data_IF_102451628345
#
_entry.id   IF_102451628345
#
_cell.length_a   1.000
_cell.length_b   1.000
_cell.length_c   1.000
_cell.angle_alpha   90.00
_cell.angle_beta   90.00
_cell.angle_gamma   90.00
#
_symmetry.space_group_name_H-M   'P 1'
#
loop_
_entity.id
_entity.type
_entity.pdbx_description
1 polymer ?
#
# COMPACT_ATOMS: atom_id res chain seq x y z
N UNK A 1 14.44 -20.97 -0.56
CA UNK A 1 14.26 -19.46 0.53
C UNK A 1 14.43 -18.23 -0.44
N UNK A 2 13.58 -17.49 -1.24
CA UNK A 2 13.66 -16.44 -2.03
C UNK A 2 13.52 -15.47 -0.82
N UNK A 3 14.43 -14.55 -0.38
CA UNK A 3 14.26 -13.45 0.17
C UNK A 3 13.92 -12.64 -0.60
N UNK A 4 12.41 -12.39 -0.69
CA UNK A 4 12.14 -10.99 -1.84
C UNK A 4 12.37 -10.09 -0.33
N UNK A 5 13.52 -9.04 -0.59
CA UNK A 5 13.60 -8.22 -0.17
C UNK A 5 12.90 -7.06 -0.66
N UNK A 6 11.58 -6.73 -0.50
CA UNK A 6 10.89 -5.41 -0.16
C UNK A 6 11.61 -4.48 -0.99
N UNK A 7 11.10 -3.82 -2.06
CA UNK A 7 11.93 -2.79 -2.15
C UNK A 7 11.26 -1.88 -1.04
N UNK A 8 11.83 -1.90 -0.24
CA UNK A 8 12.01 -0.81 0.96
C UNK A 8 12.06 0.47 0.90
N UNK A 9 11.37 0.73 -0.04
CA UNK A 9 11.40 2.22 -0.56
C UNK A 9 11.68 3.18 0.55
N UNK A 10 13.01 3.72 0.69
CA UNK A 10 13.21 4.41 1.49
C UNK A 10 12.66 6.13 1.42
N UNK A 11 11.25 5.75 1.07
CA UNK A 11 10.66 7.34 1.23
C UNK A 11 10.15 7.67 2.16
N UNK A 12 10.19 8.85 2.37
CA UNK A 12 8.89 9.52 3.18
C UNK A 12 7.75 10.10 2.59
N UNK A 13 6.51 9.27 2.54
CA UNK A 13 5.62 9.60 1.68
C UNK A 13 4.64 11.10 2.37
N UNK A 14 5.01 11.98 2.10
CA UNK A 14 4.13 13.09 2.30
C UNK A 14 2.97 13.51 2.05
N UNK A 15 1.80 13.52 2.24
CA UNK A 15 0.65 13.93 1.40
C UNK A 15 0.33 15.28 1.76
N UNK A 16 0.10 16.07 0.61
CA UNK A 16 -0.19 17.48 0.59
C UNK A 16 -1.36 18.03 0.18
N UNK A 17 -2.18 18.97 0.50
CA UNK A 17 -3.48 19.45 -0.37
C UNK A 17 -3.17 19.70 -2.05
N UNK A 18 -3.75 19.14 -3.11
CA UNK A 18 -3.47 19.45 -4.15
C UNK A 18 -3.17 21.01 -4.85
N UNK A 19 -3.73 22.38 -3.93
CA UNK A 19 -3.81 23.51 -4.27
C UNK A 19 -1.83 23.93 -3.35
N UNK A 20 -1.66 23.02 -2.38
CA UNK A 20 -0.64 23.67 -1.90
C UNK A 20 0.50 22.58 -2.40
N UNK A 21 0.73 22.02 -3.40
CA UNK A 21 1.89 20.97 -3.62
C UNK A 21 2.61 22.16 -4.64
N UNK A 22 2.81 23.06 -5.40
CA UNK A 22 3.71 23.79 -5.84
C UNK A 22 3.70 24.28 -4.45
N UNK A 23 3.48 24.60 -3.72
CA UNK A 23 4.03 25.77 -2.70
C UNK A 23 4.49 25.19 -1.72
N UNK A 24 4.41 23.84 -1.62
CA UNK A 24 5.66 22.74 -0.61
C UNK A 24 6.79 22.00 -1.47
N UNK A 25 6.54 22.01 -2.77
CA UNK A 25 7.54 21.85 -3.76
C UNK A 25 8.59 23.01 -3.49
N UNK A 26 8.41 24.31 -3.66
CA UNK A 26 8.75 25.59 -3.42
C UNK A 26 9.93 25.40 -1.58
N UNK A 27 9.08 25.19 -1.21
CA UNK A 27 9.74 25.25 0.37
C UNK A 27 10.87 24.22 0.08
N UNK A 28 10.72 22.90 0.24
CA UNK A 28 11.48 22.12 -0.03
C UNK A 28 12.94 22.36 -0.74
N UNK A 29 12.51 22.90 -1.99
CA UNK A 29 13.89 23.09 -2.56
C UNK A 29 14.39 24.57 -2.03
N UNK A 30 13.66 25.58 -1.03
CA UNK A 30 14.16 26.74 -0.23
C UNK A 30 15.34 26.41 0.88
N UNK A 31 14.71 24.88 1.50
CA UNK A 31 15.33 24.19 2.52
C UNK A 31 16.56 23.15 2.24
N UNK A 32 16.66 23.29 1.13
CA UNK A 32 17.99 22.32 0.16
C UNK A 32 17.61 21.35 -0.12
N UNK A 33 16.39 20.42 -0.15
CA UNK A 33 15.68 19.44 -0.54
C UNK A 33 16.10 19.49 -2.34
N UNK A 34 16.69 18.17 -2.73
CA UNK A 34 17.00 18.64 -4.80
C UNK A 34 16.10 17.90 -5.00
N UNK A 35 15.61 17.99 -6.23
CA UNK A 35 14.43 17.53 -7.03
C UNK A 35 15.43 16.27 -7.82
N UNK A 36 14.50 15.47 -7.43
CA UNK A 36 14.88 13.85 -7.76
C UNK A 36 14.40 13.30 -8.70
N UNK A 37 15.06 12.11 -8.80
CA UNK A 37 13.99 10.64 -9.79
C UNK A 37 13.63 9.48 -8.47
N UNK A 38 12.82 9.03 -8.11
CA UNK A 38 12.64 8.03 -7.25
C UNK A 38 13.36 6.98 -7.66
N UNK A 39 14.61 6.56 -6.36
CA UNK A 39 15.43 5.60 -6.70
C UNK A 39 14.47 4.14 -6.95
N UNK A 40 14.64 3.55 -7.18
CA UNK A 40 13.90 2.06 -7.30
C UNK A 40 15.14 1.01 -8.18
N UNK A 41 16.05 1.06 -7.41
CA UNK A 41 17.34 0.41 -7.96
C UNK A 41 17.21 -0.87 -6.98
N UNK A 42 17.01 -2.24 -7.45
CA UNK A 42 16.83 -2.90 -6.84
C UNK A 42 18.45 -3.22 -6.17
N UNK A 43 18.45 -4.05 -5.08
CA UNK A 43 20.29 -3.97 -4.76
C UNK A 43 21.11 -4.57 -5.87
N UNK A 44 22.72 -4.06 -5.51
CA UNK A 44 23.62 -3.56 -7.11
C UNK A 44 24.30 -5.52 -7.26
N UNK A 45 24.13 -6.17 -6.08
CA UNK A 45 24.00 -8.04 -6.49
C UNK A 45 23.05 -8.38 -7.43
N UNK A 46 21.81 -7.68 -7.18
CA UNK A 46 21.23 -8.70 -8.31
C UNK A 46 21.15 -8.62 -9.09
N UNK A 47 21.34 -7.10 -9.35
CA UNK A 47 21.19 -6.20 -10.69
C UNK A 47 22.84 -6.88 -11.48
N UNK A 48 23.48 -7.03 -11.11
CA UNK A 48 24.79 -7.80 -11.58
C UNK A 48 24.59 -9.10 -12.24
N UNK A 49 23.56 -9.42 -11.54
CA UNK A 49 22.97 -11.14 -12.13
C UNK A 49 22.60 -11.00 -13.20
N UNK A 50 21.55 -10.19 -13.36
CA UNK A 50 20.63 -10.06 -14.47
C UNK A 50 21.27 -10.29 -16.28
N UNK A 51 20.64 -10.65 -17.14
CA UNK A 51 20.76 -10.75 -18.43
C UNK A 51 20.71 -9.18 -19.01
N UNK A 52 19.62 -8.30 -18.45
CA UNK A 52 19.28 -7.37 -19.22
C UNK A 52 19.12 -6.45 -17.85
N UNK A 53 19.82 -5.74 -17.06
CA UNK A 53 19.54 -5.23 -16.21
C UNK A 53 18.76 -3.31 -16.71
N UNK A 54 19.07 -2.96 -17.55
CA UNK A 54 18.40 -2.23 -17.79
C UNK A 54 16.96 -2.31 -18.25
N UNK A 55 16.55 -3.23 -19.54
CA UNK A 55 15.12 -3.84 -19.24
C UNK A 55 14.73 -3.72 -18.34
N UNK A 56 14.81 -4.67 -16.69
CA UNK A 56 14.59 -4.53 -15.64
C UNK A 56 13.93 -3.02 -14.74
N UNK A 57 15.13 -2.53 -14.82
CA UNK A 57 14.95 -1.00 -14.44
C UNK A 57 13.65 -0.14 -14.97
N UNK A 58 13.65 -0.41 -16.74
CA UNK A 58 12.17 -0.21 -16.95
C UNK A 58 11.08 -0.49 -17.08
N UNK A 59 11.10 -1.57 -16.90
CA UNK A 59 9.78 -2.21 -16.39
C UNK A 59 9.38 -2.08 -15.13
N UNK A 60 10.33 -1.73 -14.37
CA UNK A 60 9.95 -1.13 -12.53
C UNK A 60 9.37 -0.22 -12.73
N UNK A 61 10.22 0.81 -13.13
CA UNK A 61 9.66 2.24 -13.38
C UNK A 61 8.49 2.37 -14.46
N UNK A 62 8.15 1.62 -15.05
CA UNK A 62 7.24 1.72 -15.88
C UNK A 62 5.75 1.35 -15.12
N UNK A 63 5.76 0.36 -13.95
CA UNK A 63 4.73 -0.15 -13.23
C UNK A 63 4.59 0.97 -11.86
N UNK A 64 5.46 2.17 -12.00
CA UNK A 64 5.05 3.40 -11.11
C UNK A 64 4.76 4.64 -11.85
N UNK A 65 4.44 4.36 -13.25
CA UNK A 65 4.51 5.70 -14.31
C UNK A 65 3.56 6.83 -13.89
N UNK A 66 2.18 6.37 -13.13
CA UNK A 66 1.10 7.16 -13.12
C UNK A 66 1.42 7.77 -11.57
N UNK A 67 1.72 6.99 -10.47
CA UNK A 67 2.46 8.06 -9.20
C UNK A 67 3.27 9.09 -9.60
N UNK A 68 4.45 8.72 -10.63
CA UNK A 68 6.00 9.48 -10.65
C UNK A 68 5.02 10.61 -11.70
N UNK A 69 4.33 10.58 -12.32
CA UNK A 69 3.46 11.69 -13.18
C UNK A 69 3.10 12.75 -12.30
N UNK A 70 2.16 12.25 -11.12
CA UNK A 70 0.87 12.77 -10.39
C UNK A 70 1.75 13.59 -8.88
N UNK A 71 3.49 12.66 -8.36
CA UNK A 71 3.81 13.32 -7.64
C UNK A 71 4.91 14.08 -7.67
N UNK A 72 5.80 14.23 -6.78
CA UNK A 72 6.91 14.94 -6.57
C UNK A 72 8.42 14.22 -5.88
N UNK A 73 9.63 14.15 -6.69
CA UNK A 73 10.29 13.18 -5.13
C UNK A 73 11.41 14.41 -5.15
N UNK A 74 11.93 14.21 -4.17
CA UNK A 74 13.45 14.95 -3.60
C UNK A 74 14.27 14.03 -2.89
N UNK A 75 15.81 14.65 -3.16
CA UNK A 75 16.91 13.54 -2.64
C UNK A 75 16.93 14.86 -1.23
N UNK A 76 17.03 13.48 0.05
CA UNK A 76 17.03 14.11 0.97
C UNK A 76 18.68 14.71 1.83
N UNK A 77 19.26 15.66 2.12
CA UNK A 77 19.99 16.56 2.27
C UNK A 77 21.04 15.45 3.28
N UNK A 78 22.17 14.64 3.06
CA UNK A 78 22.77 13.89 3.82
C UNK A 78 23.39 14.23 5.34
N UNK A 79 22.92 15.44 6.06
CA UNK A 79 22.93 15.99 7.01
C UNK A 79 21.80 15.85 7.98
N UNK A 80 20.74 16.10 7.35
CA UNK A 80 19.16 15.67 8.14
C UNK A 80 18.70 14.56 8.35
N UNK A 81 19.23 13.23 7.79
CA UNK A 81 17.98 11.94 8.01
C UNK A 81 19.26 10.80 7.85
N UNK A 82 18.91 10.17 9.05
CA UNK A 82 19.68 8.88 8.75
C UNK A 82 18.96 7.59 8.52
N UNK A 83 17.99 7.75 8.18
CA UNK A 83 16.75 6.82 7.82
C UNK A 83 15.99 6.63 6.95
N UNK A 84 16.01 7.96 6.07
CA UNK A 84 15.33 8.12 4.74
C UNK A 84 16.34 8.47 3.28
N UNK A 85 16.40 8.20 2.50
CA UNK A 85 17.08 9.02 1.07
C UNK A 85 16.22 9.89 0.49
N UNK A 86 14.44 9.92 0.27
CA UNK A 86 14.08 10.47 -0.40
C UNK A 86 13.14 10.84 0.07
N UNK A 87 12.65 12.22 -0.25
CA UNK A 87 10.65 12.52 0.08
C UNK A 87 10.13 12.23 -1.66
N UNK A 88 8.76 11.76 -1.03
CA UNK A 88 7.85 11.84 -2.12
C UNK A 88 6.70 12.52 -1.35
N UNK A 89 6.31 13.87 -2.10
CA UNK A 89 4.97 14.51 -2.26
C UNK A 89 4.19 13.83 -3.36
N UNK A 90 3.33 13.50 -2.41
CA UNK A 90 2.01 13.18 -3.03
C UNK A 90 0.70 13.72 -2.56
N UNK A 91 -0.11 14.48 -3.75
CA UNK A 91 -1.41 15.35 -3.78
C UNK A 91 -2.38 14.40 -3.26
N UNK A 92 -3.22 14.87 -2.12
CA UNK A 92 -4.52 14.61 -1.58
C UNK A 92 -5.39 13.53 -2.61
N UNK A 93 -5.26 14.34 -3.84
CA UNK A 93 -6.44 13.76 -4.50
C UNK A 93 -5.89 12.11 -5.32
N UNK A 94 -4.81 12.09 -5.42
CA UNK A 94 -3.95 10.96 -5.76
C UNK A 94 -3.67 10.10 -5.01
N UNK A 95 -3.47 10.10 -3.15
CA UNK A 95 -3.74 9.74 -2.05
C UNK A 95 -4.99 9.05 -1.91
N UNK A 96 -6.25 9.54 -2.53
CA UNK A 96 -7.27 9.52 -2.20
C UNK A 96 -7.59 9.10 -0.93
N UNK A 97 -7.18 10.75 -0.25
CA UNK A 97 -7.55 11.42 1.23
C UNK A 97 -8.04 11.95 1.48
N UNK A 98 -8.88 12.63 2.63
CA UNK A 98 -10.13 13.36 2.50
C UNK A 98 -9.61 14.98 2.64
N UNK A 99 -10.26 15.53 2.07
CA UNK A 99 -9.79 16.66 2.11
C UNK A 99 -10.19 17.59 3.52
N UNK A 100 -8.72 18.48 3.58
CA UNK A 100 -8.96 19.49 4.74
C UNK A 100 -9.78 21.08 4.74
N UNK A 101 -10.40 20.52 4.62
CA UNK A 101 -11.26 22.16 4.09
C UNK A 101 -11.33 23.01 5.18
N UNK A 102 -10.97 24.22 5.58
CA UNK A 102 -10.93 25.21 6.80
C UNK A 102 -12.21 25.26 7.20
N UNK A 103 -12.94 25.22 7.26
CA UNK A 103 -14.80 24.85 7.76
C UNK A 103 -14.56 24.70 8.88
N UNK A 104 -15.43 24.83 9.60
CA UNK A 104 -15.47 25.06 11.36
C UNK A 104 -16.65 23.26 11.36
N UNK A 105 -17.08 22.66 10.26
CA UNK A 105 -17.47 21.69 10.31
C UNK A 105 -16.20 20.47 9.94
N UNK A 106 -15.56 20.61 9.53
CA UNK A 106 -13.94 20.43 8.81
C UNK A 106 -13.20 20.23 10.23
N UNK A 107 -13.55 21.14 11.64
CA UNK A 107 -12.36 20.76 12.34
C UNK A 107 -12.88 19.62 13.30
N UNK A 108 -14.27 19.07 13.08
CA UNK A 108 -15.05 17.88 14.15
C UNK A 108 -14.66 16.41 13.08
N UNK A 109 -14.66 17.08 11.49
CA UNK A 109 -14.22 15.53 10.78
C UNK A 109 -12.98 15.07 10.81
N UNK A 110 -12.10 15.94 10.99
CA UNK A 110 -10.22 16.18 10.85
C UNK A 110 -10.07 15.66 12.37
N UNK A 111 -10.88 15.81 13.31
CA UNK A 111 -10.18 15.11 14.38
C UNK A 111 -10.84 13.37 14.27
N UNK A 112 -11.83 13.14 13.73
CA UNK A 112 -12.59 12.00 13.62
C UNK A 112 -11.75 10.99 12.79
N UNK A 113 -11.03 11.54 11.86
CA UNK A 113 -10.16 10.92 10.89
C UNK A 113 -8.68 11.14 11.48
N UNK A 114 -8.44 12.08 11.47
CA UNK A 114 -6.99 12.16 11.82
C UNK A 114 -6.46 12.45 13.29
N UNK A 115 -5.29 12.19 13.16
CA UNK A 115 -4.15 12.49 14.80
C UNK A 115 -3.47 13.39 14.82
N UNK A 116 -3.34 14.35 15.75
CA UNK A 116 -3.25 15.74 15.04
C UNK A 116 -1.66 16.14 15.93
N UNK A 117 -0.12 16.10 15.44
CA UNK A 117 0.78 16.49 15.91
C UNK A 117 1.73 17.27 15.52
N UNK A 118 1.51 18.62 16.49
CA UNK A 118 1.89 19.66 16.15
C UNK A 118 0.95 20.19 14.77
N UNK A 119 2.22 20.52 13.51
CA UNK A 119 1.53 20.94 12.65
C UNK A 119 1.17 19.88 11.56
N UNK A 120 1.73 18.23 12.07
CA UNK A 120 1.46 17.37 11.61
C UNK A 120 -0.14 16.69 11.44
N UNK A 121 -0.52 16.11 10.88
CA UNK A 121 -1.92 15.48 10.44
C UNK A 121 -1.53 14.01 10.52
N UNK A 122 -2.04 12.73 10.80
CA UNK A 122 -1.60 11.41 10.93
C UNK A 122 -2.97 10.67 10.66
N UNK A 123 -3.17 10.23 9.72
CA UNK A 123 -4.98 9.81 9.45
C UNK A 123 -4.53 8.42 10.11
N UNK A 124 -6.04 8.53 10.92
CA UNK A 124 -6.45 7.57 11.72
C UNK A 124 -6.62 5.68 11.24
N UNK A 125 -6.33 4.60 11.38
CA UNK A 125 -5.90 3.30 10.26
C UNK A 125 -7.21 2.85 9.90
N UNK A 126 -8.09 3.53 10.50
CA UNK A 126 -9.29 3.06 9.30
C UNK A 126 -8.99 4.37 7.58
N UNK A 127 -9.09 5.65 8.19
CA UNK A 127 -8.85 6.59 6.79
C UNK A 127 -7.52 6.05 6.34
N UNK A 128 -6.99 5.79 6.70
CA UNK A 128 -5.61 5.37 6.23
C UNK A 128 -5.59 4.02 5.47
N UNK A 129 -6.33 3.30 5.59
CA UNK A 129 -6.72 2.27 5.00
C UNK A 129 -7.64 2.04 3.41
N UNK A 130 -8.53 2.89 4.19
CA UNK A 130 -9.60 3.33 2.94
C UNK A 130 -9.12 4.06 2.05
N UNK A 131 -8.16 5.05 2.13
CA UNK A 131 -7.40 5.54 1.18
C UNK A 131 -6.75 4.45 0.02
N UNK A 132 -5.49 3.78 0.66
CA UNK A 132 -5.07 2.91 -0.25
C UNK A 132 -6.15 2.12 -0.73
N UNK A 133 -6.56 1.50 -0.31
CA UNK A 133 -7.44 0.83 -1.20
C UNK A 133 -8.23 1.79 -2.03
N UNK A 134 -8.60 3.07 -1.97
CA UNK A 134 -9.17 3.61 -3.02
C UNK A 134 -8.16 3.90 -4.19
N UNK A 135 -7.34 4.42 -3.65
CA UNK A 135 -5.66 4.39 -4.65
C UNK A 135 -5.75 3.57 -5.19
N UNK A 136 -5.64 1.79 -4.49
CA UNK A 136 -5.70 0.60 -5.46
C UNK A 136 -7.02 0.17 -6.79
N UNK A 137 -8.12 0.71 -6.34
CA UNK A 137 -9.16 0.67 -6.94
C UNK A 137 -9.05 1.67 -8.12
N UNK A 138 -8.65 3.03 -7.91
CA UNK A 138 -8.51 3.60 -8.85
C UNK A 138 -7.10 3.28 -9.80
N UNK A 139 -6.38 2.98 -9.17
CA UNK A 139 -5.10 2.29 -10.16
C UNK A 139 -5.36 1.31 -11.08
N UNK A 140 -6.11 0.46 -10.43
CA UNK A 140 -6.85 -1.02 -11.55
C UNK A 140 -7.40 -0.15 -12.70
N UNK A 141 -8.54 0.63 -11.75
CA UNK A 141 -9.48 1.33 -13.32
C UNK A 141 -8.66 1.60 -14.44
N UNK A 142 -7.62 2.53 -14.02
CA UNK A 142 -6.97 3.87 -14.90
C UNK A 142 -5.47 3.25 -15.58
N UNK A 143 -5.24 1.80 -15.02
CA UNK A 143 -3.80 0.88 -15.33
C UNK A 143 -3.78 -0.29 -15.12
N UNK A 144 -4.61 -0.78 -14.40
CA UNK A 144 -5.12 -2.03 -14.51
C UNK A 144 -3.80 -3.05 -13.18
N UNK A 145 -3.37 -3.79 -13.87
CA UNK A 145 -2.19 -4.38 -12.99
C UNK A 145 -1.11 -3.69 -12.95
N UNK A 146 -0.49 -2.80 -11.90
CA UNK A 146 0.80 -2.43 -12.05
C UNK A 146 1.44 -2.59 -10.49
N UNK A 147 3.19 -2.27 -10.66
CA UNK A 147 3.77 -2.61 -9.48
C UNK A 147 3.45 -1.63 -8.54
N UNK A 148 2.74 -0.29 -8.56
CA UNK A 148 2.39 0.70 -8.06
C UNK A 148 1.17 -0.38 -7.49
N UNK A 149 0.46 -0.84 -7.85
CA UNK A 149 -1.20 -1.41 -7.27
C UNK A 149 -0.52 -2.48 -6.15
N UNK A 150 0.22 -3.13 -7.02
CA UNK A 150 0.84 -4.41 -6.06
C UNK A 150 1.66 -3.86 -4.56
N UNK A 151 2.43 -3.26 -4.80
CA UNK A 151 2.93 -2.15 -3.80
C UNK A 151 1.46 -1.83 -2.50
N UNK A 152 0.53 -1.17 -3.25
CA UNK A 152 -0.47 -0.63 -2.18
C UNK A 152 -1.21 -1.56 -1.68
N UNK A 153 -1.26 -2.77 -2.07
CA UNK A 153 -2.01 -4.40 -1.53
C UNK A 153 -0.65 -4.21 -0.66
N UNK A 154 -0.06 -4.66 -0.95
CA UNK A 154 1.33 -5.20 0.22
C UNK A 154 1.47 -4.11 1.14
N UNK A 155 0.98 -2.86 1.33
CA UNK A 155 0.82 -1.92 2.59
C UNK A 155 -0.17 -2.44 2.89
N UNK A 156 -1.54 -2.95 2.81
CA UNK A 156 -2.55 -3.12 3.35
C UNK A 156 -2.27 -4.41 3.67
N UNK A 157 -1.93 -5.62 2.97
CA UNK A 157 -1.64 -6.80 3.53
C UNK A 157 -0.48 -6.39 5.00
N UNK A 158 0.05 -5.70 4.97
CA UNK A 158 1.17 -5.24 6.28
C UNK A 158 0.37 -4.79 7.19
N UNK A 159 -0.78 -3.42 6.93
CA UNK A 159 -1.70 -2.77 7.72
C UNK A 159 -2.44 -4.29 8.95
N UNK A 160 -2.99 -5.00 7.67
CA UNK A 160 -3.74 -6.30 8.56
C UNK A 160 -2.83 -7.26 9.28
N UNK A 161 -1.54 -7.44 8.74
CA UNK A 161 -1.43 -8.87 9.40
C UNK A 161 0.16 -8.33 10.17
N UNK A 162 0.81 -7.08 10.11
CA UNK A 162 1.49 -6.79 10.94
C UNK A 162 0.67 -6.00 12.35
N UNK A 163 -0.48 -4.73 11.83
CA UNK A 163 -0.89 -4.11 12.74
C UNK A 163 -2.08 -4.38 13.98
N UNK A 164 -2.23 -5.54 13.07
CA UNK A 164 -3.44 -6.07 13.49
C UNK A 164 -4.94 -6.01 13.34
N UNK A 165 -4.84 -4.99 11.90
CA UNK A 165 -6.23 -4.31 11.62
C UNK A 165 -7.28 -5.67 11.94
N UNK A 166 -8.50 -5.06 12.63
CA UNK A 166 -9.98 -5.92 12.46
C UNK A 166 -10.88 -5.94 11.24
N UNK A 167 -10.86 -7.39 10.63
CA UNK A 167 -11.02 -8.01 9.88
C UNK A 167 -12.69 -7.14 9.29
N UNK A 168 -13.50 -6.43 10.05
CA UNK A 168 -14.34 -5.59 10.34
C UNK A 168 -14.05 -4.29 10.10
N UNK A 169 -13.64 -3.48 10.76
CA UNK A 169 -12.52 -2.51 10.34
C UNK A 169 -13.39 -1.37 9.15
N UNK A 170 -13.78 -2.04 7.85
CA UNK A 170 -14.57 -1.07 7.26
C UNK A 170 -15.95 -1.88 7.05
N UNK A 171 -16.41 -1.93 8.05
CA UNK A 171 -17.58 -2.72 8.10
C UNK A 171 -19.16 -1.69 7.34
N UNK A 172 -18.49 -0.20 8.65
CA UNK A 172 -19.36 0.46 8.33
C UNK A 172 -18.97 1.76 7.49
N UNK A 173 -17.83 1.53 6.85
CA UNK A 173 -17.35 2.64 5.36
C UNK A 173 -18.33 2.76 4.36
N UNK A 174 -18.49 3.70 4.62
CA UNK A 174 -19.97 4.52 3.09
C UNK A 174 -19.62 4.26 1.98
N UNK A 175 -18.25 3.66 1.17
CA UNK A 175 -17.82 3.37 -0.02
C UNK A 175 -18.01 1.96 0.01
N UNK A 176 -19.53 1.29 -0.51
CA UNK A 176 -19.54 0.08 -0.56
C UNK A 176 -18.06 -1.04 -1.70
N UNK A 177 -17.25 -0.09 -2.62
CA UNK A 177 -16.61 -0.76 -3.29
C UNK A 177 -15.16 -0.67 -2.77
N UNK A 178 -14.92 0.44 -1.65
CA UNK A 178 -14.06 -0.06 -0.66
C UNK A 178 -14.13 -1.00 0.37
N UNK A 179 -15.35 -1.10 1.11
CA UNK A 179 -15.75 -1.92 2.09
C UNK A 179 -15.71 -3.81 1.24
N UNK A 180 -16.38 -3.75 0.22
CA UNK A 180 -16.25 -5.15 -0.79
C UNK A 180 -15.21 -5.81 -0.86
N UNK A 181 -14.10 -4.63 -1.50
CA UNK A 181 -12.87 -5.17 -1.64
C UNK A 181 -12.13 -5.72 -0.41
N UNK A 182 -12.39 -4.89 0.22
CA UNK A 182 -11.48 -5.14 1.52
C UNK A 182 -11.75 -6.38 2.36
N UNK A 183 -13.43 -6.75 2.70
CA UNK A 183 -14.04 -7.63 2.58
C UNK A 183 -13.28 -9.17 2.00
N UNK A 184 -13.10 -9.16 0.52
CA UNK A 184 -12.74 -10.04 -0.14
C UNK A 184 -11.60 -10.16 -0.18
N UNK A 185 -10.49 -9.36 0.14
CA UNK A 185 -9.21 -9.74 0.36
C UNK A 185 -8.54 -10.36 1.31
N UNK A 186 -9.25 -9.23 2.61
CA UNK A 186 -8.48 -9.46 3.84
C UNK A 186 -9.46 -9.11 5.07
N UNK A 187 -10.65 -8.98 5.01
CA UNK A 187 -12.11 -9.14 5.79
C UNK A 187 -12.68 -10.57 5.78
N UNK A 188 -13.84 -10.40 6.22
CA UNK A 188 -15.11 -11.56 6.88
C UNK A 188 -14.57 -12.54 5.73
N UNK A 189 -14.94 -12.01 4.21
CA UNK A 189 -15.08 -13.21 2.98
C UNK A 189 -14.20 -13.89 3.14
N UNK A 190 -13.09 -13.48 2.88
CA UNK A 190 -11.49 -14.18 2.97
C UNK A 190 -11.70 -14.93 4.10
N UNK A 191 -11.56 -14.61 5.33
CA UNK A 191 -11.53 -15.63 6.39
C UNK A 191 -12.41 -16.77 5.94
N UNK A 192 -14.22 -16.59 5.28
CA UNK A 192 -14.29 -17.46 5.61
C UNK A 192 -14.34 -18.77 4.52
N UNK A 193 -14.08 -18.08 3.11
CA UNK A 193 -12.82 -19.36 2.89
C UNK A 193 -11.79 -19.80 2.59
N UNK A 194 -11.28 -19.54 3.61
CA UNK A 194 -10.25 -19.89 4.10
C UNK A 194 -10.74 -20.83 5.28
N UNK A 195 -11.26 -20.88 6.00
CA UNK A 195 -12.01 -22.29 6.97
C UNK A 195 -12.75 -22.99 6.24
N UNK A 196 -13.54 -22.44 5.08
CA UNK A 196 -14.20 -23.61 4.34
C UNK A 196 -12.78 -24.58 3.63
N UNK A 197 -11.76 -23.47 3.13
CA UNK A 197 -10.44 -24.57 2.37
C UNK A 197 -10.08 -25.66 3.53
N UNK A 198 -9.97 -25.06 4.58
CA UNK A 198 -9.22 -26.13 6.04
C UNK A 198 -10.20 -27.22 5.99
N UNK A 199 -11.30 -26.67 6.15
CA UNK A 199 -12.52 -27.95 6.35
C UNK A 199 -12.78 -29.05 5.44
N UNK A 200 -12.41 -28.68 4.07
CA UNK A 200 -11.81 -29.57 3.13
C UNK A 200 -10.94 -30.55 2.91
N UNK A 201 -9.86 -29.80 3.06
CA UNK A 201 -8.53 -30.77 3.28
C UNK A 201 -8.52 -31.52 4.62
N UNK A 202 -8.98 -31.79 5.77
CA UNK A 202 -9.41 -32.14 6.82
C UNK A 202 -10.10 -33.64 6.21
N UNK A 203 -11.54 -33.53 5.13
CA UNK A 203 -12.27 -34.45 4.66
C UNK A 203 -11.33 -35.10 3.69
N UNK A 204 -10.55 -35.10 3.38
CA UNK A 204 -9.52 -35.83 2.45
C UNK A 204 -8.63 -36.59 2.95
N UNK A 205 -8.10 -36.59 4.38
CA UNK A 205 -7.26 -37.27 4.88
C UNK A 205 -7.90 -38.57 5.42
N UNK A 206 -9.33 -38.39 5.56
CA UNK A 206 -9.91 -39.80 6.32
C UNK A 206 -10.13 -41.04 4.95
N UNK A 207 -8.97 -41.68 5.45
CA UNK A 207 -8.83 -42.61 4.77
C UNK A 207 -9.43 -43.93 5.22
N UNK A 208 -10.92 -44.68 4.81
CA UNK A 208 -11.42 -45.67 5.04
C UNK A 208 -10.41 -46.84 5.26
N UNK A 209 -10.51 -47.90 6.39
CA UNK A 209 -10.15 -49.12 6.77
C UNK A 209 -10.35 -50.22 5.85
N UNK A 210 -9.33 -50.75 5.57
CA UNK A 210 -9.56 -51.80 4.38
C UNK A 210 -10.19 -53.04 5.19
N UNK A 211 -10.99 -53.23 4.54
CA UNK A 211 -12.22 -54.45 4.99
C UNK A 211 -11.55 -55.42 4.14
N UNK A 212 -11.26 -56.91 5.30
CA UNK A 212 -10.54 -58.53 5.12
C UNK A 212 -11.86 -58.96 4.26
N UNK A 213 -11.13 -59.25 2.90
CA UNK A 213 -11.42 -60.19 2.16
C UNK A 213 -11.45 -61.61 2.94
N UNK A 214 -12.38 -62.13 2.75
CA UNK A 214 -12.87 -63.88 3.15
C UNK A 214 -12.70 -64.12 1.73
N UNK A 215 -12.05 -65.64 1.48
CA UNK A 215 -11.68 -66.72 1.01
C UNK A 215 -13.07 -67.31 0.97
N UNK A 216 -13.92 -67.82 -0.86
CA UNK A 216 -14.61 -68.44 -0.55
C UNK A 216 -13.90 -69.87 -1.21
N UNK A 217 -14.17 -70.97 -0.48
CA UNK A 217 -14.05 -72.39 -1.15
C UNK A 217 -15.08 -72.77 -1.65
#
# INVERSE_FOLDING_TARGET
MSQIQNIATCFLWVVVQDEDLEKATRKLNDSGFIPSSPNRNPAPEIMAELPDPQAVLRQINEGYRRLDRSCKTFSCPSHLLESFEQILLIPSSFASLPELNATKQSAALTNAQYDTYGNILYPQQQTLLESFIRAALDEATNAGFTSWAASIRAWVSMMVGYLGLENDILDDCLDEHVATWYSTHFGRIHESKDRIGVSSCNRKASVPEREERRPMI
#
